data_IF_056502409627
#
_entry.id   IF_056502409627
#
_cell.length_a   1.000
_cell.length_b   1.000
_cell.length_c   1.000
_cell.angle_alpha   90.00
_cell.angle_beta   90.00
_cell.angle_gamma   90.00
#
_symmetry.space_group_name_H-M   'P 1'
#
loop_
_entity.id
_entity.type
_entity.pdbx_description
1 polymer ?
#
# COMPACT_ATOMS: atom_id res chain seq x y z
N UNK A 1 -32.86 28.40 4.49
CA UNK A 1 -32.14 29.92 4.51
C UNK A 1 -32.85 30.88 5.29
N UNK A 2 -31.92 31.55 6.15
CA UNK A 2 -32.13 32.74 7.07
C UNK A 2 -32.81 33.87 6.36
N UNK A 3 -32.52 34.80 7.65
CA UNK A 3 -32.60 35.76 7.66
C UNK A 3 -32.23 37.04 8.31
N UNK A 4 -31.73 38.38 7.90
CA UNK A 4 -31.27 39.03 8.61
C UNK A 4 -31.96 40.43 9.80
N UNK A 5 -31.41 39.92 11.05
CA UNK A 5 -31.91 40.87 12.16
C UNK A 5 -30.79 41.62 12.02
N UNK A 6 -31.16 42.55 11.83
CA UNK A 6 -29.66 44.06 11.99
C UNK A 6 -28.56 43.83 11.25
N UNK A 7 -27.55 43.58 11.59
CA UNK A 7 -26.14 43.04 11.30
C UNK A 7 -25.80 41.56 11.46
N UNK A 8 -26.52 41.12 11.80
CA UNK A 8 -26.65 39.25 12.05
C UNK A 8 -27.44 38.39 11.49
N UNK A 9 -26.96 37.31 11.33
CA UNK A 9 -27.65 36.47 10.49
C UNK A 9 -28.34 35.85 11.53
N UNK A 10 -29.68 35.75 10.90
CA UNK A 10 -29.97 34.33 11.83
C UNK A 10 -30.47 32.98 11.04
N UNK A 11 -29.94 32.26 10.92
CA UNK A 11 -30.39 30.75 10.19
C UNK A 11 -31.41 30.19 10.61
N UNK A 12 -32.40 30.12 9.69
CA UNK A 12 -33.89 29.50 9.24
C UNK A 12 -33.81 28.27 8.77
N UNK A 13 -33.83 27.08 8.87
CA UNK A 13 -33.77 26.04 7.97
C UNK A 13 -34.97 25.28 8.57
N UNK A 14 -35.94 25.38 7.60
CA UNK A 14 -36.81 24.13 7.11
C UNK A 14 -36.88 23.10 6.36
N UNK A 15 -36.82 22.11 7.29
CA UNK A 15 -36.96 20.96 6.39
C UNK A 15 -38.51 20.10 5.84
N UNK A 16 -38.06 19.36 4.60
CA UNK A 16 -39.26 18.73 3.54
C UNK A 16 -40.22 17.70 4.40
N UNK A 17 -39.62 16.88 5.36
CA UNK A 17 -40.48 15.66 6.42
C UNK A 17 -39.62 16.08 7.91
N UNK A 18 -40.70 15.62 8.76
CA UNK A 18 -40.15 15.01 9.90
C UNK A 18 -39.01 14.05 10.13
N UNK A 19 -38.17 14.67 11.08
CA UNK A 19 -36.33 14.23 11.04
C UNK A 19 -36.79 12.94 11.94
N UNK A 20 -36.06 11.80 11.08
CA UNK A 20 -35.68 10.70 11.82
C UNK A 20 -34.66 10.89 12.89
N UNK A 21 -34.43 9.93 13.85
CA UNK A 21 -33.48 9.80 15.24
C UNK A 21 -32.48 9.70 14.82
N UNK A 22 -31.72 9.31 13.87
CA UNK A 22 -30.27 9.07 13.39
C UNK A 22 -29.89 10.58 12.64
N UNK A 23 -31.10 11.47 11.66
CA UNK A 23 -31.05 12.98 11.43
C UNK A 23 -30.55 14.27 12.55
N UNK A 24 -30.93 13.57 13.66
CA UNK A 24 -30.68 14.95 15.22
C UNK A 24 -29.23 14.96 15.17
N UNK A 25 -28.36 14.10 15.27
CA UNK A 25 -27.13 13.78 15.55
C UNK A 25 -26.49 14.55 14.21
N UNK A 26 -26.79 14.41 12.96
CA UNK A 26 -26.11 15.37 12.09
C UNK A 26 -26.60 16.79 12.04
N UNK A 27 -28.12 17.24 12.46
CA UNK A 27 -28.43 18.15 12.68
C UNK A 27 -27.33 19.01 13.33
N UNK A 28 -27.66 18.07 14.98
CA UNK A 28 -26.72 18.96 15.72
C UNK A 28 -25.15 19.28 14.84
N UNK A 29 -24.45 18.85 14.51
CA UNK A 29 -23.54 18.76 13.67
C UNK A 29 -23.08 20.03 12.88
N UNK A 30 -24.48 20.21 11.89
CA UNK A 30 -24.48 21.35 11.33
C UNK A 30 -24.78 22.40 11.93
N UNK A 31 -25.40 22.86 12.89
CA UNK A 31 -25.67 23.48 13.98
C UNK A 31 -24.33 24.14 14.33
N UNK A 32 -23.35 23.35 14.68
CA UNK A 32 -22.07 23.60 15.74
C UNK A 32 -21.37 24.10 14.16
N UNK A 33 -21.10 23.78 13.03
CA UNK A 33 -20.48 24.34 12.03
C UNK A 33 -20.70 25.89 11.67
N UNK A 34 -22.57 25.83 11.18
CA UNK A 34 -23.37 26.83 10.64
C UNK A 34 -23.09 28.08 11.95
N UNK A 35 -22.59 27.55 13.35
CA UNK A 35 -22.50 28.94 14.70
C UNK A 35 -21.03 29.61 14.37
N UNK A 36 -20.26 28.99 13.91
CA UNK A 36 -18.79 29.24 13.66
C UNK A 36 -18.91 30.57 12.06
N UNK A 37 -19.91 30.78 11.42
CA UNK A 37 -20.09 31.29 10.18
C UNK A 37 -20.80 32.86 10.61
N UNK A 38 -20.07 33.42 10.03
CA UNK A 38 -21.01 34.75 10.28
C UNK A 38 -20.94 35.87 9.03
N UNK A 39 -21.94 35.87 8.17
CA UNK A 39 -21.87 36.19 6.64
C UNK A 39 -21.89 37.86 7.33
N UNK A 40 -21.58 38.29 6.50
CA UNK A 40 -21.44 39.67 5.67
C UNK A 40 -22.46 41.09 5.13
N UNK A 41 -23.13 41.51 5.55
CA UNK A 41 -24.24 42.06 4.80
C UNK A 41 -23.19 42.93 3.78
N UNK A 42 -24.40 42.61 2.34
CA UNK A 42 -23.64 43.15 1.29
C UNK A 42 -22.38 43.16 0.92
N UNK A 43 -22.05 41.57 1.34
CA UNK A 43 -20.95 41.09 0.68
C UNK A 43 -21.46 39.57 0.02
N UNK A 44 -20.94 39.93 -1.45
CA UNK A 44 -21.65 38.18 -2.06
C UNK A 44 -20.60 37.00 -1.77
N UNK A 45 -21.00 36.09 -1.64
CA UNK A 45 -20.43 35.02 -2.09
C UNK A 45 -19.62 34.32 -2.87
N UNK A 46 -18.28 33.88 -2.36
CA UNK A 46 -17.54 33.46 -3.45
C UNK A 46 -16.51 32.28 -3.08
N UNK A 47 -16.23 31.31 -3.98
CA UNK A 47 -15.37 30.41 -3.78
C UNK A 47 -14.17 30.66 -3.39
N UNK A 48 -13.58 29.74 -2.60
CA UNK A 48 -12.67 30.03 -2.22
C UNK A 48 -11.55 28.73 -1.94
N UNK A 49 -10.62 28.45 -2.51
CA UNK A 49 -9.66 27.79 -2.53
C UNK A 49 -9.21 27.58 -0.96
N UNK A 50 -9.34 26.27 -0.58
CA UNK A 50 -8.49 25.99 1.11
C UNK A 50 -7.50 26.41 1.35
N UNK A 51 -6.22 25.73 0.34
CA UNK A 51 -5.00 25.40 0.26
C UNK A 51 -3.92 26.24 -0.36
N UNK A 52 -4.73 27.41 -0.86
CA UNK A 52 -4.42 29.13 -0.96
C UNK A 52 -3.79 30.27 0.03
N UNK A 53 -3.27 30.77 0.29
CA UNK A 53 -3.12 32.06 0.85
C UNK A 53 -3.73 32.93 0.21
N UNK A 54 -4.86 33.52 1.16
CA UNK A 54 -5.39 34.72 0.36
C UNK A 54 -7.32 33.84 -0.06
N UNK A 55 -7.45 32.39 -0.75
CA UNK A 55 -8.31 31.71 -1.33
C UNK A 55 -8.75 31.76 -2.44
N UNK A 56 -7.46 32.38 -3.16
CA UNK A 56 -7.86 32.01 -4.94
C UNK A 56 -7.29 30.90 -5.27
N UNK A 57 -7.40 30.44 -6.13
CA UNK A 57 -7.33 28.75 -7.29
C UNK A 57 -6.27 29.29 -7.57
N UNK A 58 -5.23 28.45 -7.71
CA UNK A 58 -3.93 28.84 -8.48
C UNK A 58 -3.30 27.51 -9.25
N UNK A 59 -3.34 26.99 -10.41
CA UNK A 59 -3.36 25.76 -10.84
C UNK A 59 -1.81 25.25 -9.97
N UNK A 60 -1.04 26.43 -10.40
CA UNK A 60 0.22 26.33 -9.58
C UNK A 60 0.29 25.36 -8.54
N UNK A 61 -0.20 26.18 -7.19
CA UNK A 61 -0.54 25.96 -5.99
C UNK A 61 -1.46 24.57 -6.13
N UNK A 62 -2.55 24.20 -6.39
CA UNK A 62 -2.94 23.03 -6.49
C UNK A 62 -2.35 22.37 -7.71
N UNK A 63 -1.32 22.11 -8.40
CA UNK A 63 -0.40 21.01 -8.85
C UNK A 63 0.67 20.94 -7.70
N UNK A 64 1.22 21.64 -6.67
CA UNK A 64 2.24 21.64 -6.17
C UNK A 64 1.51 20.96 -4.81
N UNK A 65 0.11 21.04 -3.92
CA UNK A 65 -0.42 20.63 -2.73
C UNK A 65 -0.71 18.81 -3.67
N UNK A 66 -1.48 18.22 -4.77
CA UNK A 66 -1.39 17.27 -5.07
C UNK A 66 -0.20 16.71 -5.09
N UNK A 67 1.18 17.31 -6.06
CA UNK A 67 2.46 16.98 -6.04
C UNK A 67 3.30 16.91 -4.87
N UNK A 68 2.82 17.55 -3.87
CA UNK A 68 3.29 17.35 -2.02
C UNK A 68 2.76 16.35 -2.22
N UNK A 69 1.66 15.58 -1.96
CA UNK A 69 1.27 14.46 -1.34
C UNK A 69 1.96 13.24 -1.95
N UNK A 70 2.10 13.69 -3.91
CA UNK A 70 2.25 12.61 -4.17
C UNK A 70 3.63 12.40 -3.80
N UNK A 71 4.50 13.11 -3.31
CA UNK A 71 6.14 13.46 -3.28
C UNK A 71 6.59 12.67 -1.93
N UNK A 72 6.24 12.66 -0.83
CA UNK A 72 5.29 12.29 0.01
C UNK A 72 5.35 11.10 0.51
N UNK A 73 4.47 10.32 -0.18
CA UNK A 73 4.54 8.96 -0.38
C UNK A 73 5.67 8.43 -1.28
N UNK A 74 5.73 9.20 -2.44
CA UNK A 74 6.93 8.32 -3.44
C UNK A 74 8.20 8.80 -2.92
N UNK A 75 9.04 9.47 -2.06
CA UNK A 75 10.11 9.59 -1.69
C UNK A 75 10.94 8.14 -0.69
N UNK A 76 10.08 8.10 0.25
CA UNK A 76 10.21 7.17 1.49
C UNK A 76 10.09 6.21 0.92
N UNK A 77 8.98 5.65 0.21
CA UNK A 77 9.16 3.94 -0.89
C UNK A 77 10.13 3.69 -1.79
N UNK A 78 10.30 4.89 -2.50
CA UNK A 78 11.36 5.00 -3.54
C UNK A 78 12.51 4.74 -2.57
N UNK A 79 13.00 4.96 -1.48
CA UNK A 79 14.28 4.78 -1.49
C UNK A 79 14.24 3.10 -0.62
N UNK A 80 13.31 3.18 -0.31
CA UNK A 80 12.69 1.58 0.30
C UNK A 80 12.88 0.51 -0.85
N UNK A 81 12.32 0.95 -2.07
CA UNK A 81 11.89 0.08 -2.97
C UNK A 81 13.36 -0.55 -3.85
N UNK A 82 13.65 0.78 -3.96
CA UNK A 82 15.30 0.60 -4.98
C UNK A 82 16.42 0.01 -4.13
N UNK A 83 16.20 -0.88 -3.30
CA UNK A 83 16.96 -1.93 -2.60
C UNK A 83 18.21 -2.22 -3.50
N UNK A 84 19.67 -2.26 -3.56
CA UNK A 84 20.59 -2.50 -4.00
C UNK A 84 20.91 -4.02 -4.03
N UNK A 85 20.10 -5.12 -3.34
CA UNK A 85 20.43 -6.35 -2.86
C UNK A 85 19.57 -6.92 -3.67
N UNK A 86 18.78 -6.38 -4.23
CA UNK A 86 18.07 -7.19 -5.37
C UNK A 86 18.25 -7.09 -6.69
N UNK A 87 17.64 -8.06 -7.75
CA UNK A 87 17.75 -7.05 -9.19
C UNK A 87 17.01 -5.86 -9.28
N UNK A 88 17.43 -4.88 -10.35
CA UNK A 88 17.28 -3.99 -10.58
C UNK A 88 15.24 -4.32 -11.24
N UNK A 89 14.88 -5.37 -11.79
CA UNK A 89 13.41 -5.89 -11.94
C UNK A 89 12.58 -6.09 -11.25
N UNK A 90 13.63 -6.33 -9.57
CA UNK A 90 12.37 -6.41 -8.57
C UNK A 90 12.14 -5.54 -7.66
N UNK A 91 13.20 -4.69 -7.97
CA UNK A 91 12.88 -3.18 -7.54
C UNK A 91 11.96 -2.38 -8.46
N UNK A 92 11.79 -2.61 -9.54
CA UNK A 92 10.90 -2.22 -10.44
C UNK A 92 9.62 -2.54 -10.15
N UNK A 93 9.34 -3.76 -9.89
CA UNK A 93 8.35 -4.83 -9.67
C UNK A 93 7.39 -4.47 -8.23
N UNK A 94 8.49 -4.19 -7.55
CA UNK A 94 8.02 -4.08 -5.62
C UNK A 94 7.38 -2.34 -6.15
N UNK A 95 8.47 -1.02 -6.87
CA UNK A 95 7.35 0.13 -7.22
C UNK A 95 6.20 -0.09 -7.50
N UNK A 96 5.88 -0.81 -8.47
CA UNK A 96 4.38 -1.37 -9.17
C UNK A 96 3.67 -1.79 -8.34
N UNK A 97 4.38 -2.79 -7.53
CA UNK A 97 3.22 -3.40 -6.79
C UNK A 97 2.65 -2.36 -5.55
N UNK A 98 3.53 -1.22 -5.05
CA UNK A 98 2.76 -0.80 -4.04
C UNK A 98 1.84 0.46 -4.59
N UNK A 99 2.13 0.52 -6.25
CA UNK A 99 1.31 1.49 -6.70
C UNK A 99 -0.02 0.96 -7.24
N UNK A 100 -0.24 -0.59 -6.65
CA UNK A 100 -1.41 -0.87 -7.71
C UNK A 100 -1.46 -1.02 -8.95
N UNK A 101 -0.33 -1.19 -9.53
CA UNK A 101 -0.24 -1.36 -11.33
C UNK A 101 0.20 -2.83 -11.51
N UNK A 102 0.38 -3.80 -11.21
CA UNK A 102 0.73 -5.06 -11.17
C UNK A 102 -0.66 -5.12 -12.14
N UNK A 103 -0.63 -6.63 -13.25
CA UNK A 103 -1.44 -6.61 -14.49
C UNK A 103 -2.35 -8.06 -13.28
N UNK A 104 -3.01 -7.68 -11.75
CA UNK A 104 -3.99 -9.15 -11.27
C UNK A 104 -4.97 -8.83 -12.19
N UNK A 105 -6.08 -9.25 -12.28
CA UNK A 105 -7.28 -9.64 -12.66
C UNK A 105 -8.14 -8.70 -13.03
N UNK A 106 -7.88 -7.69 -11.34
CA UNK A 106 -9.33 -6.72 -11.04
C UNK A 106 -8.33 -5.56 -11.99
N UNK A 107 -7.11 -5.64 -11.98
CA UNK A 107 -6.45 -4.31 -12.63
C UNK A 107 -6.37 -3.92 -14.37
N UNK A 108 -6.71 -5.34 -14.46
CA UNK A 108 -6.74 -5.57 -16.21
C UNK A 108 -8.14 -5.01 -16.44
N UNK A 109 -9.18 -5.71 -15.30
CA UNK A 109 -10.57 -5.33 -15.80
C UNK A 109 -10.36 -3.65 -15.83
N UNK A 110 -10.16 -3.12 -14.83
CA UNK A 110 -9.90 -1.72 -14.86
C UNK A 110 -8.91 -0.85 -15.76
N UNK A 111 -8.68 -1.42 -16.42
CA UNK A 111 -8.00 -1.24 -18.10
C UNK A 111 -8.85 -1.40 -19.04
N UNK A 112 -9.68 -2.06 -19.05
CA UNK A 112 -11.02 -2.15 -20.08
C UNK A 112 -10.78 -3.74 -20.57
N UNK A 113 -10.05 -4.40 -20.19
CA UNK A 113 -9.75 -5.80 -20.51
C UNK A 113 -11.25 -6.46 -19.89
N UNK A 114 -11.95 -7.27 -21.06
CA UNK A 114 -12.75 -7.95 -20.97
C UNK A 114 -12.52 -9.53 -20.34
N UNK A 115 -12.70 -9.70 -19.47
CA UNK A 115 -12.61 -10.64 -18.49
C UNK A 115 -13.70 -10.81 -18.30
N UNK A 116 -14.67 -12.41 -17.71
CA UNK A 116 -15.30 -13.41 -17.28
C UNK A 116 -15.19 -13.45 -15.97
N UNK A 117 -16.36 -13.80 -15.23
CA UNK A 117 -16.37 -13.78 -13.99
C UNK A 117 -15.63 -14.90 -13.20
N UNK A 118 -15.50 -15.86 -14.43
CA UNK A 118 -14.88 -17.16 -13.47
C UNK A 118 -13.04 -16.97 -14.14
N UNK A 119 -12.71 -16.15 -14.98
CA UNK A 119 -11.68 -15.63 -15.10
C UNK A 119 -10.57 -14.26 -13.83
N UNK A 120 -12.13 -13.82 -13.30
CA UNK A 120 -11.33 -13.47 -12.57
C UNK A 120 -11.13 -14.28 -11.51
N UNK A 121 -11.45 -14.72 -10.80
CA UNK A 121 -11.35 -16.29 -9.68
C UNK A 121 -10.05 -16.93 -9.81
N UNK A 122 -8.92 -16.02 -10.59
CA UNK A 122 -7.76 -16.76 -11.13
C UNK A 122 -6.74 -16.27 -10.04
N UNK A 123 -6.75 -16.45 -8.37
CA UNK A 123 -5.45 -16.39 -7.69
C UNK A 123 -5.15 -17.70 -7.46
N UNK A 124 -4.14 -17.87 -6.32
CA UNK A 124 -3.53 -18.80 -6.24
C UNK A 124 -4.46 -20.34 -5.84
N UNK A 125 -5.39 -19.96 -5.62
CA UNK A 125 -6.69 -21.20 -5.22
C UNK A 125 -7.76 -20.82 -6.00
N UNK A 126 -8.09 -20.12 -6.80
CA UNK A 126 -8.77 -20.02 -7.96
C UNK A 126 -10.94 -19.68 -7.22
N UNK A 127 -10.73 -19.15 -6.41
CA UNK A 127 -11.71 -19.24 -5.29
C UNK A 127 -11.90 -17.49 -4.84
N UNK A 128 -10.99 -16.93 -5.12
CA UNK A 128 -11.43 -15.11 -4.84
C UNK A 128 -11.01 -14.66 -6.01
N UNK A 129 -11.47 -13.17 -6.09
CA UNK A 129 -11.40 -12.32 -7.49
C UNK A 129 -9.54 -12.04 -7.33
N UNK A 130 -9.41 -11.93 -8.07
CA UNK A 130 -7.36 -11.65 -7.89
C UNK A 130 -7.17 -10.33 -8.14
N UNK A 131 -6.63 -9.73 -6.90
CA UNK A 131 -6.06 -8.65 -6.32
C UNK A 131 -5.05 -8.15 -5.84
N UNK A 132 -4.48 -7.43 -5.46
CA UNK A 132 -3.14 -7.20 -4.90
C UNK A 132 -3.20 -7.97 -3.67
N UNK A 133 -3.76 -7.10 -2.84
CA UNK A 133 -4.46 -7.39 -1.02
C UNK A 133 -4.62 -8.50 -1.30
N UNK A 134 -5.58 -9.37 -2.02
CA UNK A 134 -5.32 -10.81 -2.02
C UNK A 134 -4.22 -11.32 -2.21
N UNK A 135 -3.44 -11.81 -3.33
CA UNK A 135 -2.88 -12.28 -3.98
C UNK A 135 -1.34 -12.08 -3.02
N UNK A 136 -1.15 -10.79 -2.62
CA UNK A 136 0.13 -10.33 -1.23
C UNK A 136 -0.10 -10.71 0.27
N UNK A 137 -1.51 -10.95 0.58
CA UNK A 137 -1.48 -10.69 1.90
C UNK A 137 -2.61 -11.72 2.52
N UNK A 138 -3.96 -11.71 1.82
CA UNK A 138 -4.67 -12.02 2.99
C UNK A 138 -5.21 -13.60 1.96
N UNK A 139 -4.69 -14.18 1.22
CA UNK A 139 -4.59 -15.52 0.48
C UNK A 139 -3.63 -16.20 1.41
N UNK A 140 -4.45 -17.67 2.23
CA UNK A 140 -4.14 -17.83 2.82
C UNK A 140 -2.63 -18.72 2.63
N UNK A 141 -2.13 -19.18 1.12
CA UNK A 141 -0.90 -19.57 0.72
C UNK A 141 0.28 -18.11 0.73
N UNK A 142 -0.43 -17.14 0.59
CA UNK A 142 0.20 -16.12 0.35
C UNK A 142 0.83 -15.51 1.87
N UNK A 143 -0.20 -15.79 2.90
CA UNK A 143 0.34 -15.99 4.16
C UNK A 143 1.06 -16.57 4.70
N UNK A 144 0.61 -18.20 4.15
CA UNK A 144 1.62 -19.30 4.96
C UNK A 144 2.77 -18.89 4.43
N UNK A 145 3.55 -18.19 3.55
CA UNK A 145 4.69 -18.37 2.78
C UNK A 145 5.56 -16.61 3.79
N UNK A 146 4.56 -15.72 3.62
CA UNK A 146 5.00 -14.79 4.76
C UNK A 146 5.43 -15.42 6.16
N UNK A 147 4.83 -16.14 7.01
CA UNK A 147 4.75 -16.53 8.19
C UNK A 147 6.46 -17.46 8.01
N UNK A 148 6.24 -18.63 7.01
CA UNK A 148 7.59 -19.49 7.47
C UNK A 148 8.85 -18.27 6.93
N UNK A 149 8.62 -17.41 6.24
CA UNK A 149 10.07 -16.38 5.86
C UNK A 149 10.53 -15.21 7.11
N UNK A 150 9.62 -14.51 7.39
CA UNK A 150 9.39 -14.28 8.63
C UNK A 150 10.25 -14.91 9.99
N UNK A 151 9.27 -16.13 10.29
CA UNK A 151 10.08 -16.73 11.23
C UNK A 151 11.10 -17.18 10.58
N UNK A 152 11.79 -17.37 9.46
CA UNK A 152 13.32 -17.71 9.05
C UNK A 152 14.19 -16.47 9.69
N UNK A 153 13.65 -15.26 9.13
CA UNK A 153 14.17 -14.37 9.65
C UNK A 153 14.19 -13.72 10.87
N UNK A 154 13.49 -14.90 11.86
CA UNK A 154 13.27 -14.39 13.41
C UNK A 154 12.22 -12.91 14.27
N UNK A 155 11.44 -13.19 13.01
CA UNK A 155 10.68 -11.94 13.43
C UNK A 155 9.24 -12.88 13.63
N UNK A 156 8.49 -12.62 14.90
CA UNK A 156 7.00 -12.92 14.68
C UNK A 156 6.44 -11.31 14.61
N UNK A 157 5.47 -11.33 14.07
CA UNK A 157 4.18 -10.91 13.86
C UNK A 157 3.10 -10.71 13.30
N UNK A 158 1.93 -10.22 13.57
CA UNK A 158 0.86 -10.63 12.50
C UNK A 158 0.82 -9.41 11.52
N UNK A 159 0.37 -10.59 10.27
CA UNK A 159 0.73 -9.87 8.91
C UNK A 159 -0.60 -8.86 8.90
N UNK A 160 -0.31 -7.88 8.30
CA UNK A 160 -1.36 -6.75 7.76
C UNK A 160 -1.92 -7.46 6.45
N UNK A 161 -3.65 -7.08 6.28
CA UNK A 161 -4.54 -8.00 5.25
C UNK A 161 -4.40 -6.56 3.87
N UNK A 162 -3.13 -5.66 3.92
CA UNK A 162 -2.68 -5.13 2.83
C UNK A 162 -1.87 -4.97 2.33
N UNK A 163 -1.51 -4.61 1.20
CA UNK A 163 0.26 -4.45 1.05
C UNK A 163 0.91 -2.96 1.24
N UNK A 164 -0.06 -2.02 1.41
CA UNK A 164 0.16 -0.92 2.07
C UNK A 164 0.78 -1.17 3.39
N UNK A 165 -0.63 -1.70 4.31
CA UNK A 165 -0.12 -2.22 5.50
C UNK A 165 1.51 -3.26 5.63
N UNK A 166 1.29 -3.75 4.62
CA UNK A 166 2.64 -4.78 4.51
C UNK A 166 3.83 -3.61 4.34
N UNK A 167 3.71 -3.06 3.03
CA UNK A 167 4.99 -2.04 3.25
C UNK A 167 5.33 -0.87 4.28
N UNK A 168 4.38 -0.39 4.90
CA UNK A 168 4.64 0.14 5.69
C UNK A 168 5.16 -0.16 6.87
N UNK A 169 4.79 -1.76 7.24
CA UNK A 169 5.10 -2.69 8.63
C UNK A 169 6.90 -2.60 7.91
N UNK A 170 7.48 -3.23 6.62
CA UNK A 170 8.72 -3.15 6.43
C UNK A 170 9.19 -1.68 5.99
N UNK A 171 8.90 -0.70 5.67
CA UNK A 171 8.82 0.13 6.20
C UNK A 171 9.52 1.28 7.68
N UNK A 172 8.97 0.56 8.49
CA UNK A 172 9.09 0.70 9.94
C UNK A 172 10.10 0.15 10.29
N UNK A 173 11.48 0.16 10.86
CA UNK A 173 12.21 -0.38 11.85
C UNK A 173 11.90 -1.87 12.16
N UNK A 174 11.92 -2.90 11.73
CA UNK A 174 11.40 -4.29 12.18
C UNK A 174 12.39 -4.47 13.68
N UNK A 175 12.34 -3.62 14.15
CA UNK A 175 12.27 -3.78 15.88
C UNK A 175 13.95 -3.26 16.04
N UNK A 176 14.46 -2.84 14.93
CA UNK A 176 15.71 -2.55 14.67
C UNK A 176 16.92 -3.72 14.25
N UNK A 177 16.11 -4.88 13.92
CA UNK A 177 16.67 -6.18 14.09
C UNK A 177 17.84 -6.78 12.70
N UNK A 178 16.98 -5.72 11.69
CA UNK A 178 17.77 -5.96 9.98
C UNK A 178 18.01 -5.03 9.48
N UNK A 179 17.85 -3.56 10.11
CA UNK A 179 18.17 -2.35 9.20
C UNK A 179 17.43 -2.20 8.13
N UNK A 180 16.90 -0.63 7.68
CA UNK A 180 16.07 -0.18 6.61
C UNK A 180 16.53 -1.03 5.34
N UNK A 181 17.22 -1.52 5.18
CA UNK A 181 18.01 -2.11 3.33
C UNK A 181 17.30 -3.49 3.43
N UNK A 182 17.53 -4.38 4.86
CA UNK A 182 17.33 -5.96 4.81
C UNK A 182 16.13 -6.09 5.08
N UNK A 183 15.05 -4.98 5.44
CA UNK A 183 13.71 -4.90 5.73
C UNK A 183 13.24 -4.90 4.26
N UNK A 184 13.81 -3.81 3.38
CA UNK A 184 13.31 -3.82 2.16
C UNK A 184 13.66 -5.11 1.23
N UNK A 185 14.70 -5.55 1.24
CA UNK A 185 15.13 -6.67 0.57
C UNK A 185 14.26 -7.80 0.56
N UNK A 186 13.67 -8.06 2.22
CA UNK A 186 13.11 -9.26 2.13
C UNK A 186 11.45 -8.94 1.80
N UNK A 187 10.76 -7.93 2.17
CA UNK A 187 9.40 -7.30 1.79
C UNK A 187 9.76 -7.55 -0.55
N UNK A 188 10.62 -7.42 -0.77
CA UNK A 188 11.02 -7.37 -2.47
C UNK A 188 11.18 -8.76 -2.79
N UNK A 189 11.92 -9.85 -1.64
CA UNK A 189 11.89 -11.31 -2.29
C UNK A 189 10.72 -11.89 -2.15
N UNK A 190 10.04 -11.86 -1.29
CA UNK A 190 8.76 -12.67 -0.68
C UNK A 190 7.91 -12.25 -1.68
N UNK A 191 7.14 -11.07 -1.98
CA UNK A 191 6.63 -10.09 -3.06
C UNK A 191 6.99 -10.87 -4.72
N UNK A 192 8.67 -10.76 -4.46
CA UNK A 192 8.58 -11.66 -6.17
C UNK A 192 8.12 -12.49 -6.50
N UNK A 193 8.81 -13.99 -5.53
CA UNK A 193 8.48 -15.19 -5.43
C UNK A 193 6.84 -15.31 -5.15
N UNK A 194 5.96 -14.65 -4.72
CA UNK A 194 4.53 -14.89 -4.65
C UNK A 194 4.28 -14.48 -6.22
N UNK A 195 4.36 -13.41 -6.52
CA UNK A 195 4.26 -12.96 -8.03
C UNK A 195 4.66 -13.67 -9.45
N UNK A 196 6.25 -14.45 -9.03
CA UNK A 196 6.57 -15.42 -9.92
C UNK A 196 5.63 -16.74 -9.68
N UNK A 197 5.29 -17.04 -8.53
CA UNK A 197 4.48 -18.32 -8.21
C UNK A 197 2.78 -18.19 -8.96
N UNK A 198 2.36 -17.17 -8.92
CA UNK A 198 0.84 -16.57 -9.58
C UNK A 198 1.39 -16.78 -10.88
N UNK A 199 2.30 -16.25 -11.66
CA UNK A 199 2.38 -16.20 -12.88
C UNK A 199 2.38 -18.00 -13.45
N UNK A 200 3.41 -18.55 -12.77
CA UNK A 200 3.46 -19.85 -12.99
C UNK A 200 1.97 -20.65 -13.17
N UNK A 201 1.02 -20.05 -11.98
CA UNK A 201 -0.26 -20.97 -12.42
C UNK A 201 -1.09 -20.22 -13.32
N UNK A 202 -0.82 -19.32 -13.44
CA UNK A 202 -1.82 -18.96 -14.60
C UNK A 202 -1.31 -19.39 -16.13
N UNK A 203 -0.12 -18.94 -16.15
CA UNK A 203 0.53 -19.71 -17.93
C UNK A 203 0.92 -20.91 -17.80
N UNK A 204 0.79 -21.86 -16.57
CA UNK A 204 1.25 -23.34 -16.45
C UNK A 204 0.93 -23.87 -16.37
N UNK A 205 -0.62 -23.72 -15.55
CA UNK A 205 -1.86 -24.34 -14.68
C UNK A 205 -0.93 -25.59 -13.62
N UNK A 206 -0.14 -24.52 -13.05
CA UNK A 206 1.36 -25.65 -11.92
C UNK A 206 1.53 -24.89 -10.76
N UNK A 207 0.44 -25.73 -9.64
CA UNK A 207 0.71 -25.33 -8.36
C UNK A 207 2.03 -26.03 -7.78
N UNK A 208 2.78 -26.56 -8.14
CA UNK A 208 3.87 -27.50 -7.68
C UNK A 208 5.20 -26.36 -7.61
N UNK A 209 4.81 -25.29 -7.99
CA UNK A 209 6.46 -24.28 -7.42
C UNK A 209 5.98 -23.72 -5.80
N UNK A 210 4.54 -23.51 -5.70
CA UNK A 210 4.16 -23.85 -4.30
C UNK A 210 4.85 -24.12 -2.81
N UNK A 211 5.16 -25.91 -3.11
CA UNK A 211 5.67 -26.73 -2.22
C UNK A 211 6.83 -26.32 -1.87
N UNK A 212 8.01 -25.85 -2.46
CA UNK A 212 8.79 -25.37 -2.23
C UNK A 212 9.33 -24.15 -2.66
N UNK A 213 8.15 -23.17 -2.32
CA UNK A 213 8.39 -21.85 -2.78
C UNK A 213 9.42 -20.90 -1.65
N UNK A 214 9.65 -21.84 -0.14
CA UNK A 214 10.37 -21.43 0.91
C UNK A 214 11.87 -21.45 0.34
N UNK A 215 11.88 -22.72 0.18
CA UNK A 215 13.28 -23.17 -0.19
C UNK A 215 13.96 -22.37 -1.38
N UNK A 216 13.28 -22.00 -2.46
CA UNK A 216 13.26 -21.17 -3.46
C UNK A 216 14.37 -20.14 -3.36
N UNK A 217 13.00 -19.28 -2.34
CA UNK A 217 13.07 -17.28 -1.64
C UNK A 217 14.16 -18.09 -1.15
N UNK A 218 15.07 -18.83 -0.03
CA UNK A 218 15.92 -19.00 0.95
C UNK A 218 17.04 -19.36 -0.32
N UNK A 219 17.56 -20.14 -1.32
CA UNK A 219 18.19 -20.52 -2.30
C UNK A 219 18.47 -19.03 -3.18
N UNK A 220 17.34 -18.31 -3.85
CA UNK A 220 17.56 -17.23 -4.62
C UNK A 220 17.82 -16.14 -3.86
N UNK A 221 17.41 -15.79 -2.41
CA UNK A 221 18.21 -14.79 -1.78
C UNK A 221 19.83 -14.55 -1.51
N UNK A 222 19.80 -16.10 -1.32
CA UNK A 222 21.38 -15.64 -1.35
C UNK A 222 22.13 -16.12 -2.42
N UNK A 223 21.81 -16.07 -3.77
CA UNK A 223 22.69 -16.20 -5.05
C UNK A 223 22.41 -14.53 -5.24
N UNK A 224 21.23 -13.67 -4.86
CA UNK A 224 21.17 -12.38 -5.17
C UNK A 224 22.21 -11.69 -4.14
N UNK A 225 22.45 -11.91 -2.75
CA UNK A 225 23.11 -11.64 -1.73
C UNK A 225 24.64 -11.53 -2.24
N UNK A 226 25.11 -13.13 -3.03
CA UNK A 226 26.34 -13.60 -2.87
C UNK A 226 27.18 -12.74 -4.41
N UNK A 227 25.56 -12.59 -5.15
CA UNK A 227 26.55 -11.69 -6.72
C UNK A 227 26.24 -10.07 -6.56
N UNK A 228 25.67 -10.02 -5.41
CA UNK A 228 25.82 -8.17 -5.31
C UNK A 228 26.25 -7.51 -4.36
N UNK A 229 26.61 -8.26 -3.23
CA UNK A 229 27.82 -8.09 -2.16
C UNK A 229 29.28 -8.63 -2.40
N UNK A 230 30.70 -7.73 -2.63
CA UNK A 230 31.82 -8.03 -2.94
C UNK A 230 32.54 -8.20 -1.12
N UNK A 231 32.73 -9.74 -1.82
CA UNK A 231 33.75 -10.59 -0.49
C UNK A 231 32.50 -11.36 0.62
N UNK A 232 31.63 -11.80 -0.03
CA UNK A 232 30.79 -12.58 0.53
C UNK A 232 31.40 -13.88 1.01
N UNK A 233 31.65 -13.79 2.24
CA UNK A 233 32.57 -15.28 2.39
C UNK A 233 31.60 -16.37 3.20
N UNK A 234 30.20 -16.09 3.54
CA UNK A 234 29.15 -17.13 4.04
C UNK A 234 28.69 -18.16 3.24
N UNK A 235 28.60 -19.23 3.26
CA UNK A 235 28.09 -20.50 2.65
C UNK A 235 26.64 -20.40 2.74
N UNK A 236 25.84 -20.91 1.94
CA UNK A 236 24.20 -21.28 1.59
C UNK A 236 23.67 -21.62 3.08
N UNK A 237 24.79 -22.36 3.60
CA UNK A 237 24.17 -23.42 5.17
C UNK A 237 23.70 -22.02 5.67
N UNK A 238 25.18 -21.60 6.10
CA UNK A 238 25.37 -20.48 6.71
C UNK A 238 23.78 -18.98 6.54
N UNK A 239 23.92 -18.78 5.54
CA UNK A 239 22.92 -18.27 5.06
C UNK A 239 21.25 -18.55 5.32
N UNK A 240 21.27 -20.13 5.64
CA UNK A 240 19.92 -20.76 5.59
C UNK A 240 19.79 -20.44 7.38
N UNK A 241 20.72 -20.94 8.13
CA UNK A 241 20.49 -21.00 9.57
C UNK A 241 20.97 -19.83 9.92
N UNK A 242 20.98 -18.73 9.91
CA UNK A 242 21.47 -17.53 10.28
C UNK A 242 20.87 -16.40 9.71
N UNK A 243 20.43 -16.17 8.72
CA UNK A 243 20.00 -15.34 7.53
C UNK A 243 20.48 -13.57 8.27
N UNK A 244 19.93 -13.51 9.71
CA UNK A 244 20.21 -12.36 10.15
C UNK A 244 21.50 -11.60 10.23
N UNK A 245 22.05 -12.17 11.00
CA UNK A 245 23.98 -12.30 11.16
C UNK A 245 24.40 -12.11 9.96
N UNK A 246 23.88 -12.74 9.03
CA UNK A 246 24.41 -12.33 7.52
C UNK A 246 24.15 -11.66 6.93
N UNK A 247 23.05 -10.52 7.20
CA UNK A 247 22.43 -9.59 6.26
C UNK A 247 23.19 -8.49 6.83
N UNK A 248 23.11 -8.52 8.41
CA UNK A 248 23.71 -6.87 8.85
C UNK A 248 25.61 -7.40 9.08
N UNK A 249 25.75 -7.98 7.89
CA UNK A 249 27.38 -7.78 7.55
C UNK A 249 27.64 -7.21 6.60
N UNK A 250 26.37 -7.20 5.45
CA UNK A 250 26.34 -6.40 4.47
C UNK A 250 26.10 -5.10 4.46
N UNK A 251 28.19 -4.76 5.01
CA UNK A 251 27.31 -2.87 4.90
C UNK A 251 28.26 -2.62 3.61
#
# INVERSE_FOLDING_TARGET
>A
MGLWEGDSWRWNMSWRRGRLGRERDEEEVLWRVLDNIHLKKGRRDSWTWIHAPGGQYKVKVAYDFLASYVRLLDTHLCKFIWCRLVPSKVSFFGWSLCLDRLPTKRNLQKRGVCLQQEELLYGLRHEVVEEVDHLFCTCREAWLIWVKVLRWWGIETVMCNTVQGITEFFLHDLGGITGKEVSAYIFLVVAWFLWCWRNNCVFNDSMSMGEHLVDRIQMKSFLWIKNKVDGCVFSFYEWKEHPVDYAVAIK
#
